data_IF_743822227602
#
_entry.id   IF_743822227602
#
_cell.length_a   1.000
_cell.length_b   1.000
_cell.length_c   1.000
_cell.angle_alpha   90.00
_cell.angle_beta   90.00
_cell.angle_gamma   90.00
#
_symmetry.space_group_name_H-M   'P 1'
#
loop_
_entity.id
_entity.type
_entity.pdbx_description
1 polymer ?
#
# COMPACT_ATOMS: atom_id res chain seq x y z
N UNK A 1 -10.26 26.39 -35.44
CA UNK A 1 -8.51 25.32 -35.17
C UNK A 1 -8.12 26.29 -33.76
N UNK A 2 -7.88 26.14 -32.46
CA UNK A 2 -6.59 26.48 -31.51
C UNK A 2 -6.23 24.94 -31.62
N UNK A 3 -5.44 24.61 -31.99
CA UNK A 3 -4.30 23.24 -31.41
C UNK A 3 -3.63 24.32 -30.53
N UNK A 4 -3.21 24.11 -29.21
CA UNK A 4 -2.48 24.74 -27.94
C UNK A 4 -3.41 25.48 -27.29
N UNK A 5 -4.38 24.87 -26.70
CA UNK A 5 -4.71 25.11 -25.39
C UNK A 5 -3.12 23.95 -24.76
N UNK A 6 -2.12 25.06 -24.50
CA UNK A 6 -0.86 24.33 -24.15
C UNK A 6 -0.97 23.69 -22.58
N UNK A 7 -1.10 22.75 -22.57
CA UNK A 7 -1.76 21.74 -21.18
C UNK A 7 -0.59 22.27 -20.39
N UNK A 8 -1.22 23.76 -19.09
CA UNK A 8 -0.52 23.91 -18.62
C UNK A 8 -0.12 23.18 -17.16
N UNK A 9 0.78 22.37 -17.20
CA UNK A 9 1.34 21.62 -16.14
C UNK A 9 2.02 22.61 -15.60
N UNK A 10 1.21 22.97 -14.32
CA UNK A 10 1.94 23.88 -13.39
C UNK A 10 3.25 23.07 -12.71
N UNK A 11 4.08 23.78 -12.52
CA UNK A 11 5.60 23.60 -12.76
C UNK A 11 5.72 24.33 -10.72
N UNK A 12 6.17 23.61 -10.16
CA UNK A 12 6.31 23.97 -8.60
C UNK A 12 8.44 23.83 -8.29
N UNK A 13 8.83 24.62 -7.60
CA UNK A 13 9.82 24.45 -7.41
C UNK A 13 10.25 24.15 -6.04
N UNK A 14 10.58 23.60 -5.58
CA UNK A 14 11.25 22.81 -3.73
C UNK A 14 12.09 23.59 -3.67
N UNK A 15 12.13 25.12 -2.98
CA UNK A 15 13.57 25.83 -2.64
C UNK A 15 14.42 24.74 -0.96
N UNK A 16 15.25 25.05 -0.54
CA UNK A 16 15.79 24.85 0.56
C UNK A 16 15.60 23.72 0.94
N UNK A 17 15.93 22.30 0.34
CA UNK A 17 15.36 20.85 0.36
C UNK A 17 16.81 20.22 0.89
N UNK A 18 16.69 20.23 2.33
CA UNK A 18 17.62 19.14 2.84
C UNK A 18 18.44 18.33 2.35
N UNK A 19 19.68 18.06 2.62
CA UNK A 19 20.36 17.22 1.49
C UNK A 19 20.27 15.85 1.95
N UNK A 20 19.95 15.41 3.19
CA UNK A 20 19.66 14.47 3.57
C UNK A 20 18.31 13.78 2.94
N UNK A 21 17.48 14.89 2.79
CA UNK A 21 16.08 14.89 2.03
C UNK A 21 15.98 14.21 0.45
N UNK A 22 16.77 15.33 0.47
CA UNK A 22 16.86 15.42 -1.46
C UNK A 22 18.14 13.22 -2.08
N UNK A 23 18.99 13.85 -1.07
CA UNK A 23 18.91 12.01 -1.18
C UNK A 23 18.48 11.10 -1.28
N UNK A 24 17.67 11.14 -0.11
CA UNK A 24 16.29 10.00 0.02
C UNK A 24 15.31 10.17 -0.62
N UNK A 25 15.16 10.76 -1.34
CA UNK A 25 14.19 11.24 -2.51
C UNK A 25 14.70 10.43 -3.58
N UNK A 26 15.85 10.51 -4.22
CA UNK A 26 16.80 10.39 -5.25
C UNK A 26 17.08 8.85 -5.07
N UNK A 27 17.36 8.45 -4.07
CA UNK A 27 17.31 6.67 -3.45
C UNK A 27 15.96 5.97 -3.91
N UNK A 28 14.97 6.61 -3.80
CA UNK A 28 13.80 6.81 -3.28
C UNK A 28 13.07 6.18 -5.12
N UNK A 29 13.19 6.89 -5.61
CA UNK A 29 13.14 7.59 -7.00
C UNK A 29 13.78 6.05 -7.88
N UNK A 30 15.43 6.31 -7.63
CA UNK A 30 16.11 5.18 -8.30
C UNK A 30 15.24 3.41 -7.95
N UNK A 31 14.98 3.56 -7.02
CA UNK A 31 14.16 1.82 -6.43
C UNK A 31 13.17 2.02 -7.29
N UNK A 32 12.41 2.77 -7.19
CA UNK A 32 11.01 2.90 -8.20
C UNK A 32 10.99 3.23 -9.44
N UNK A 33 12.08 3.21 -10.34
CA UNK A 33 12.81 3.51 -11.61
C UNK A 33 12.14 4.82 -12.35
N UNK A 34 11.87 5.55 -11.49
CA UNK A 34 11.40 6.83 -11.87
C UNK A 34 12.22 8.30 -11.46
N UNK A 35 11.50 9.56 -12.38
CA UNK A 35 12.55 10.90 -11.89
C UNK A 35 12.42 11.07 -10.33
N UNK A 36 13.31 11.74 -9.24
CA UNK A 36 12.88 12.73 -8.30
C UNK A 36 11.83 13.57 -8.42
N UNK A 37 11.10 14.40 -9.78
CA UNK A 37 10.11 15.27 -9.89
C UNK A 37 8.63 14.26 -9.35
N UNK A 38 9.06 12.91 -10.27
CA UNK A 38 7.69 11.81 -10.28
C UNK A 38 7.42 11.33 -9.20
N UNK A 39 8.23 11.13 -8.35
CA UNK A 39 8.62 10.58 -7.26
C UNK A 39 8.03 11.73 -6.48
N UNK A 40 8.61 12.75 -5.98
CA UNK A 40 7.98 14.04 -5.41
C UNK A 40 6.37 14.27 -6.02
N UNK A 41 5.87 14.10 -6.85
CA UNK A 41 4.36 14.36 -7.68
C UNK A 41 3.44 13.08 -6.62
N UNK A 42 4.41 11.78 -6.65
CA UNK A 42 3.78 10.76 -6.28
C UNK A 42 3.72 11.17 -4.84
N UNK A 43 4.37 11.36 -4.21
CA UNK A 43 4.71 11.60 -2.54
C UNK A 43 3.31 12.50 -2.07
N UNK A 44 3.78 13.81 -2.47
CA UNK A 44 2.55 14.92 -2.48
C UNK A 44 1.48 14.67 -2.77
N UNK A 45 1.12 13.47 -3.64
CA UNK A 45 -0.55 12.60 -3.99
C UNK A 45 -0.84 12.09 -3.02
N UNK A 46 0.18 11.07 -2.56
CA UNK A 46 -0.55 10.47 -1.36
C UNK A 46 -0.55 10.90 -0.46
N UNK A 47 0.03 11.86 0.28
CA UNK A 47 -0.15 12.77 1.61
C UNK A 47 -1.52 13.76 1.25
N UNK A 48 -2.17 14.59 -0.39
CA UNK A 48 -2.92 14.57 -0.11
C UNK A 48 -4.42 13.82 -0.04
N UNK A 49 -4.06 12.29 -0.94
CA UNK A 49 -5.14 11.79 -0.72
C UNK A 49 -5.43 11.51 0.53
N UNK A 50 -4.44 11.00 1.53
CA UNK A 50 -4.80 10.06 2.92
C UNK A 50 -5.52 10.97 3.23
N UNK A 51 -6.56 9.88 3.55
CA UNK A 51 -7.97 10.97 4.62
C UNK A 51 -7.30 11.10 5.91
N UNK A 52 -7.18 12.42 6.40
CA UNK A 52 -6.43 12.42 7.44
C UNK A 52 -7.22 11.88 8.73
N UNK A 53 -7.90 10.72 8.79
CA UNK A 53 -8.68 10.25 9.59
C UNK A 53 -8.43 8.95 9.55
N UNK A 54 -7.64 8.25 8.46
CA UNK A 54 -7.32 7.22 8.47
C UNK A 54 -6.85 6.33 9.25
N UNK A 55 -5.48 7.40 10.17
CA UNK A 55 -5.24 6.53 11.26
C UNK A 55 -5.71 6.77 12.43
N UNK A 56 -7.14 7.39 12.84
CA UNK A 56 -7.54 7.30 14.42
C UNK A 56 -9.31 6.78 14.32
N UNK A 57 -9.75 6.87 12.85
CA UNK A 57 -11.12 6.34 12.36
C UNK A 57 -11.16 4.98 12.48
N UNK A 58 -9.94 4.02 12.13
CA UNK A 58 -9.60 3.09 11.08
C UNK A 58 -8.97 1.88 12.07
N UNK A 59 -8.86 1.66 13.34
CA UNK A 59 -8.03 0.80 13.97
C UNK A 59 -9.62 0.54 14.60
N UNK A 60 -10.33 0.50 15.43
CA UNK A 60 -11.09 0.08 16.00
C UNK A 60 -12.03 -0.37 15.68
N UNK A 61 -12.98 0.41 14.30
CA UNK A 61 -13.71 0.12 13.58
C UNK A 61 -13.35 -1.33 12.48
N UNK A 62 -12.12 -1.39 12.18
CA UNK A 62 -11.15 -2.13 11.49
C UNK A 62 -11.33 -3.61 12.58
N UNK A 63 -11.04 -3.18 13.40
CA UNK A 63 -10.74 -4.17 14.50
C UNK A 63 -12.01 -5.24 14.57
N UNK A 64 -13.09 -4.28 14.59
CA UNK A 64 -14.79 -4.95 14.77
C UNK A 64 -15.17 -5.58 13.81
N UNK A 65 -14.57 -5.33 12.42
CA UNK A 65 -14.77 -5.69 11.31
C UNK A 65 -14.37 -7.15 11.03
N UNK A 66 -12.68 -7.24 12.01
CA UNK A 66 -12.13 -8.28 11.27
C UNK A 66 -12.89 -9.60 12.67
N UNK A 67 -13.01 -8.70 13.61
CA UNK A 67 -13.62 -10.11 14.86
C UNK A 67 -14.50 -9.86 14.70
N UNK A 68 -15.71 -9.75 13.59
CA UNK A 68 -17.15 -9.83 13.10
C UNK A 68 -17.53 -11.33 12.29
N UNK A 69 -16.29 -10.82 11.01
CA UNK A 69 -15.94 -11.90 9.98
C UNK A 69 -15.25 -12.97 10.92
N UNK A 70 -14.65 -13.11 11.67
CA UNK A 70 -13.47 -14.37 13.18
C UNK A 70 -14.87 -15.16 13.36
N UNK A 71 -15.58 -14.80 13.65
CA UNK A 71 -17.25 -14.81 14.69
C UNK A 71 -17.43 -15.88 13.42
N UNK A 72 -18.42 -15.31 12.07
CA UNK A 72 -19.17 -15.44 11.76
C UNK A 72 -18.38 -16.55 10.70
N UNK A 73 -16.98 -17.44 10.57
CA UNK A 73 -16.27 -18.34 9.88
C UNK A 73 -15.94 -18.96 11.51
N UNK A 74 -15.75 -19.01 12.40
CA UNK A 74 -15.77 -19.85 13.43
C UNK A 74 -17.22 -20.54 13.48
N UNK A 75 -18.31 -20.17 13.17
CA UNK A 75 -19.63 -20.93 13.91
C UNK A 75 -20.15 -21.87 12.43
N UNK A 76 -19.20 -22.03 11.39
CA UNK A 76 -19.23 -22.67 9.90
C UNK A 76 -19.05 -24.20 10.77
N UNK A 77 -19.69 -25.12 10.05
CA UNK A 77 -19.23 -26.18 10.38
C UNK A 77 -18.38 -27.01 9.55
N UNK A 78 -17.32 -28.14 10.03
CA UNK A 78 -16.35 -28.42 10.02
C UNK A 78 -16.72 -29.48 8.48
N UNK A 79 -16.27 -29.04 7.01
CA UNK A 79 -16.16 -29.85 6.00
C UNK A 79 -15.37 -30.77 5.83
N UNK A 80 -13.63 -30.58 6.16
CA UNK A 80 -12.96 -30.82 6.13
C UNK A 80 -11.67 -30.91 7.31
N UNK A 81 -11.68 -32.50 7.44
CA UNK A 81 -10.98 -31.91 8.89
C UNK A 81 -9.20 -32.42 8.59
N UNK A 82 -9.00 -32.73 7.39
CA UNK A 82 -7.34 -32.85 6.92
C UNK A 82 -6.27 -31.32 7.79
N UNK A 83 -5.62 -32.04 8.08
CA UNK A 83 -4.17 -30.92 8.22
C UNK A 83 -4.00 -29.61 7.43
N UNK A 84 -3.50 -28.84 7.91
CA UNK A 84 -3.12 -27.69 6.51
C UNK A 84 -2.23 -28.65 5.77
N UNK A 85 -1.13 -29.14 6.33
CA UNK A 85 -0.40 -29.88 5.33
C UNK A 85 -1.15 -30.64 4.57
N UNK A 86 -1.60 -31.70 5.09
CA UNK A 86 -2.45 -32.34 4.13
C UNK A 86 -3.02 -32.21 2.82
N UNK A 87 -3.91 -30.80 3.03
CA UNK A 87 -4.84 -29.80 2.55
C UNK A 87 -3.90 -29.29 0.87
N UNK A 88 -2.42 -29.08 1.52
CA UNK A 88 -2.06 -28.38 0.89
C UNK A 88 -1.10 -29.39 -0.14
N UNK A 89 -0.33 -30.43 0.35
CA UNK A 89 -0.12 -31.75 -0.08
C UNK A 89 1.42 -31.75 0.01
N UNK A 90 1.67 -31.29 1.18
CA UNK A 90 3.40 -31.21 2.28
C UNK A 90 2.88 -32.42 3.21
N UNK A 91 4.06 -33.22 3.87
CA UNK A 91 4.43 -33.82 4.95
C UNK A 91 4.81 -32.49 5.84
N UNK A 92 5.11 -33.13 7.18
CA UNK A 92 5.20 -32.19 8.48
C UNK A 92 6.55 -31.10 8.45
N UNK A 93 7.62 -31.67 7.35
CA UNK A 93 8.91 -30.91 6.97
C UNK A 93 8.85 -30.57 5.93
N UNK A 94 7.72 -30.42 5.51
CA UNK A 94 7.78 -29.27 4.55
C UNK A 94 7.79 -30.15 3.00
N UNK A 95 8.06 -31.36 2.82
CA UNK A 95 8.35 -31.94 1.38
C UNK A 95 6.87 -32.66 1.22
N UNK A 96 6.42 -32.26 -0.22
CA UNK A 96 5.74 -33.09 -1.12
C UNK A 96 5.56 -34.62 -0.55
N UNK A 97 4.30 -35.14 -0.20
CA UNK A 97 3.69 -35.75 0.40
C UNK A 97 2.88 -36.72 -0.78
#
# INVERSE_FOLDING_TARGET
MNLLEKIIMPTITLRDVPEDLHRHLKQQAKRHHRSVDREVIIILEKLIKKPANLNEIASEERLSAIMEISRRCAALPELDSRSADEIIGYDENGFPA
#
